data_IF_696165733261
#
_entry.id   IF_696165733261
#
_cell.length_a   1.000
_cell.length_b   1.000
_cell.length_c   1.000
_cell.angle_alpha   90.00
_cell.angle_beta   90.00
_cell.angle_gamma   90.00
#
_symmetry.space_group_name_H-M   'P 1'
#
loop_
_entity.id
_entity.type
_entity.pdbx_description
1 polymer ?
#
# COMPACT_ATOMS: atom_id res chain seq x y z
N UNK A 1 -1.16 -11.55 -6.10
CA UNK A 1 0.52 -12.10 -5.89
C UNK A 1 0.77 -11.97 -4.19
N UNK A 2 1.53 -12.89 -3.58
CA UNK A 2 2.15 -12.60 -2.33
C UNK A 2 3.22 -12.11 -2.19
N UNK A 3 3.22 -11.30 -1.97
CA UNK A 3 5.12 -11.22 -1.70
C UNK A 3 5.50 -11.34 -0.37
N UNK A 4 6.74 -11.66 -0.09
CA UNK A 4 7.54 -12.16 1.00
C UNK A 4 7.98 -10.96 1.80
N UNK A 5 7.86 -11.12 3.21
CA UNK A 5 7.93 -10.33 4.77
C UNK A 5 9.59 -10.16 4.43
N UNK A 6 10.46 -10.06 3.28
CA UNK A 6 11.75 -9.65 2.96
C UNK A 6 12.08 -8.57 2.00
N UNK A 7 12.54 -7.42 2.76
CA UNK A 7 12.93 -6.11 2.00
C UNK A 7 13.20 -6.21 0.44
N UNK A 8 14.71 -6.92 0.17
CA UNK A 8 15.20 -7.52 -0.82
C UNK A 8 14.49 -7.89 -1.81
N UNK A 9 13.99 -8.71 -1.56
CA UNK A 9 13.27 -9.87 -2.24
C UNK A 9 11.51 -8.98 -3.04
N UNK A 10 10.83 -8.51 -1.84
CA UNK A 10 9.63 -7.71 -2.45
C UNK A 10 10.07 -6.28 -3.34
N UNK A 11 11.52 -5.72 -3.23
CA UNK A 11 11.42 -4.90 -4.09
C UNK A 11 11.93 -5.18 -5.37
N UNK A 12 12.64 -6.42 -5.44
CA UNK A 12 12.74 -7.21 -6.96
C UNK A 12 11.67 -7.98 -7.05
N UNK A 13 10.70 -8.07 -6.69
CA UNK A 13 9.21 -8.39 -7.29
C UNK A 13 8.49 -7.48 -7.73
N UNK A 14 8.52 -5.97 -7.37
CA UNK A 14 7.76 -5.07 -7.33
C UNK A 14 7.89 -4.29 -8.91
N UNK A 15 9.74 -4.45 -8.98
CA UNK A 15 10.18 -3.44 -9.78
C UNK A 15 10.12 -4.62 -11.01
N UNK A 16 10.11 -5.88 -10.89
CA UNK A 16 9.69 -6.50 -11.90
C UNK A 16 8.64 -6.57 -12.80
N UNK A 17 7.06 -6.44 -11.87
CA UNK A 17 5.58 -6.08 -12.15
C UNK A 17 5.94 -4.86 -12.96
N UNK A 18 6.67 -3.88 -12.27
CA UNK A 18 6.23 -1.97 -12.66
C UNK A 18 7.31 -2.37 -14.09
N UNK A 19 8.49 -3.14 -14.72
CA UNK A 19 8.98 -2.74 -15.72
C UNK A 19 8.42 -3.92 -16.76
N UNK A 20 7.74 -5.13 -16.12
CA UNK A 20 7.22 -6.00 -17.45
C UNK A 20 5.78 -6.05 -17.43
N UNK A 21 4.94 -5.75 -16.67
CA UNK A 21 3.70 -5.65 -16.93
C UNK A 21 3.01 -4.08 -17.13
N UNK A 22 3.78 -2.97 -16.54
CA UNK A 22 3.46 -2.00 -16.34
C UNK A 22 1.82 -1.63 -16.26
N UNK A 23 1.50 -1.54 -14.77
CA UNK A 23 -0.04 -2.17 -14.84
C UNK A 23 -0.22 -0.50 -14.82
N UNK A 24 -1.77 -0.59 -14.89
CA UNK A 24 -2.73 1.22 -14.92
C UNK A 24 -1.97 1.45 -12.96
N UNK A 25 -2.72 0.28 -12.21
CA UNK A 25 -2.15 0.78 -10.95
C UNK A 25 -1.95 -0.33 -10.02
N UNK A 26 -1.26 -0.60 -9.09
CA UNK A 26 -1.01 -1.62 -7.95
C UNK A 26 -1.46 -1.11 -6.73
N UNK A 27 -2.64 -2.20 -6.19
CA UNK A 27 -2.69 -1.95 -4.84
C UNK A 27 -1.96 -3.28 -3.76
N UNK A 28 -1.70 -2.22 -2.68
CA UNK A 28 -1.29 -3.68 -2.06
C UNK A 28 -1.94 -3.67 -0.91
N UNK A 29 -1.86 -4.67 -0.12
CA UNK A 29 -2.69 -5.22 0.85
C UNK A 29 -1.54 -5.34 2.21
N UNK A 30 -1.54 -4.85 3.30
CA UNK A 30 -0.69 -5.46 4.66
C UNK A 30 -2.10 -5.76 5.98
N UNK A 31 -1.14 -6.81 6.67
CA UNK A 31 -1.53 -6.25 7.55
C UNK A 31 -1.31 -5.48 9.08
N UNK A 32 -2.11 -4.62 9.81
CA UNK A 32 -2.23 -3.38 11.03
C UNK A 32 -2.57 -4.35 11.85
N UNK A 33 -1.00 -4.72 12.52
CA UNK A 33 -2.13 -5.98 14.19
C UNK A 33 -2.89 -5.20 15.12
N UNK A 34 -2.33 -4.08 14.89
CA UNK A 34 -3.22 -3.33 16.09
C UNK A 34 -4.27 -2.69 15.64
N UNK A 35 -4.98 -2.41 14.81
CA UNK A 35 -6.20 -1.96 14.16
C UNK A 35 -6.92 -2.78 14.43
N UNK A 36 -8.35 -2.22 14.63
CA UNK A 36 -9.79 -2.73 13.59
C UNK A 36 -10.40 -2.33 12.65
N UNK A 37 -9.85 -1.41 12.04
CA UNK A 37 -10.14 -0.40 10.80
C UNK A 37 -9.64 -0.96 9.50
N UNK A 38 -9.90 -0.49 8.22
CA UNK A 38 -8.92 -0.43 7.41
C UNK A 38 -8.85 1.20 7.24
N UNK A 39 -7.21 1.43 6.57
CA UNK A 39 -6.36 2.46 6.56
C UNK A 39 -5.96 2.50 4.97
N UNK A 40 -6.53 3.42 4.78
CA UNK A 40 -5.97 4.30 3.23
C UNK A 40 -4.62 4.94 3.66
N UNK A 41 -3.69 4.48 2.76
CA UNK A 41 -2.26 5.33 3.03
C UNK A 41 -2.40 5.98 1.36
N UNK A 42 -2.15 7.37 1.91
CA UNK A 42 -1.50 8.41 0.63
C UNK A 42 0.02 8.71 0.66
N UNK A 43 0.46 7.99 1.27
CA UNK A 43 2.47 8.25 0.84
C UNK A 43 2.65 7.08 1.20
N UNK A 44 3.80 7.05 0.95
CA UNK A 44 5.16 5.95 1.59
C UNK A 44 6.14 6.77 1.73
N UNK A 45 7.05 6.35 2.58
CA UNK A 45 8.65 7.03 2.74
C UNK A 45 9.48 6.40 2.48
N UNK A 46 10.86 7.44 2.03
CA UNK A 46 12.10 6.88 1.19
C UNK A 46 12.95 6.16 2.84
N UNK A 47 12.92 6.38 4.03
CA UNK A 47 13.62 6.24 4.56
C UNK A 47 12.96 6.59 6.23
N UNK A 48 14.09 5.73 7.39
CA UNK A 48 13.62 5.10 8.65
C UNK A 48 13.29 4.07 9.00
N UNK A 49 13.88 2.85 8.03
CA UNK A 49 13.69 1.76 7.95
C UNK A 49 14.53 0.81 9.21
N UNK A 50 14.38 0.56 10.10
CA UNK A 50 15.28 0.16 11.25
C UNK A 50 15.21 -1.36 11.36
N UNK A 51 13.69 -1.90 11.49
CA UNK A 51 13.22 -2.92 12.14
C UNK A 51 13.84 -4.43 10.79
N UNK A 52 14.02 -5.40 11.55
CA UNK A 52 14.53 -6.48 10.80
C UNK A 52 13.51 -7.07 9.78
N UNK A 53 13.67 -7.55 9.07
CA UNK A 53 12.39 -8.28 7.64
C UNK A 53 12.58 -9.78 8.75
N UNK A 54 11.51 -10.53 8.18
CA UNK A 54 11.50 -12.26 8.36
C UNK A 54 12.90 -12.91 8.44
N UNK A 55 13.68 -12.70 7.46
CA UNK A 55 15.07 -13.07 7.08
C UNK A 55 16.05 -12.49 8.49
N UNK A 56 16.10 -11.01 9.20
CA UNK A 56 17.18 -10.59 9.98
C UNK A 56 17.41 -9.43 9.52
N UNK A 57 16.92 -9.03 7.99
CA UNK A 57 18.08 -7.83 7.51
C UNK A 57 17.14 -6.65 7.45
N UNK A 58 17.90 -5.54 7.92
CA UNK A 58 16.98 -4.27 7.40
C UNK A 58 17.63 -3.69 6.00
N UNK A 59 17.06 -2.27 5.42
CA UNK A 59 18.05 -1.92 4.28
C UNK A 59 18.88 -1.09 4.57
N UNK A 60 19.86 -1.19 3.79
CA UNK A 60 21.39 -0.86 3.75
C UNK A 60 20.79 0.76 4.24
N UNK A 61 21.53 1.72 4.34
CA UNK A 61 20.80 3.51 4.85
C UNK A 61 20.09 3.61 5.61
N UNK A 62 18.87 2.33 6.02
CA UNK A 62 17.39 2.52 6.34
C UNK A 62 16.79 3.11 5.42
N UNK A 63 17.26 2.97 4.39
CA UNK A 63 16.76 3.70 2.86
C UNK A 63 16.17 2.61 1.65
N UNK A 64 15.16 3.34 1.26
CA UNK A 64 14.31 2.24 -0.18
C UNK A 64 15.10 2.47 -1.56
N UNK A 65 15.23 3.68 -1.78
CA UNK A 65 15.92 4.17 -3.08
C UNK A 65 17.02 5.31 -2.73
N UNK A 66 18.01 4.88 -3.16
CA UNK A 66 19.52 5.74 -3.18
C UNK A 66 18.79 6.98 -3.64
N UNK A 67 18.92 8.20 -3.35
CA UNK A 67 19.01 9.20 -3.78
C UNK A 67 17.34 9.76 -4.46
N UNK A 68 16.46 8.64 -4.11
CA UNK A 68 14.69 8.93 -4.22
C UNK A 68 14.50 10.12 -3.11
N UNK A 69 13.18 10.62 -3.64
CA UNK A 69 12.44 11.99 -3.05
C UNK A 69 11.63 11.18 -1.26
N UNK A 70 12.08 11.83 -0.51
CA UNK A 70 12.11 11.59 0.97
C UNK A 70 10.33 11.26 1.23
N UNK A 71 9.31 11.11 0.28
CA UNK A 71 8.44 10.67 0.45
C UNK A 71 7.26 10.63 -0.85
N UNK A 72 6.87 9.94 -1.62
CA UNK A 72 6.03 9.62 -2.60
C UNK A 72 4.64 9.49 -2.52
N UNK A 73 3.58 10.63 -2.86
CA UNK A 73 2.60 10.30 -2.69
C UNK A 73 1.71 9.23 -3.95
N UNK A 74 0.41 8.63 -3.47
CA UNK A 74 -0.29 8.15 -4.63
C UNK A 74 -1.16 9.27 -5.43
N UNK A 75 -1.14 8.48 -7.02
CA UNK A 75 -2.22 9.49 -7.63
C UNK A 75 -3.59 9.58 -7.55
N UNK A 76 -3.49 7.85 -6.14
CA UNK A 76 -5.02 8.52 -5.89
C UNK A 76 -5.50 9.09 -4.71
N UNK A 77 -6.07 10.52 -4.52
CA UNK A 77 -6.70 10.83 -3.57
C UNK A 77 -7.23 9.67 -2.36
N UNK A 78 -6.25 9.54 -1.43
CA UNK A 78 -7.68 8.29 -0.45
C UNK A 78 -8.13 9.38 0.74
N UNK A 79 -7.51 10.82 0.95
CA UNK A 79 -9.09 11.15 1.73
C UNK A 79 -9.93 11.51 0.77
N UNK A 80 -10.22 11.72 -0.75
CA UNK A 80 -11.50 12.24 -1.28
C UNK A 80 -12.32 10.89 -0.94
N UNK A 81 -11.15 9.71 -1.40
CA UNK A 81 -11.76 8.08 -1.57
C UNK A 81 -12.56 8.18 -0.21
N UNK A 82 -12.07 7.95 0.92
CA UNK A 82 -12.24 7.85 2.51
C UNK A 82 -13.41 8.75 2.55
N UNK A 83 -13.45 9.51 2.00
CA UNK A 83 -14.92 10.31 2.30
C UNK A 83 -16.16 9.70 1.43
N UNK A 84 -16.06 9.51 -0.12
CA UNK A 84 -16.89 8.96 -0.80
C UNK A 84 -17.69 7.59 -0.79
N UNK A 85 -16.70 6.57 0.10
CA UNK A 85 -16.80 5.36 0.27
C UNK A 85 -17.22 4.76 1.89
N UNK A 86 -17.93 3.59 1.95
CA UNK A 86 -18.62 3.73 2.97
C UNK A 86 -19.06 2.06 3.01
N UNK A 87 -18.31 1.29 3.98
CA UNK A 87 -18.79 -0.56 3.63
C UNK A 87 -19.22 -0.65 5.11
N UNK A 88 -20.29 -0.93 5.29
CA UNK A 88 -21.17 -1.77 5.94
C UNK A 88 -20.37 -2.33 7.15
N UNK A 89 -20.13 -2.19 8.47
CA UNK A 89 -19.77 -3.29 9.42
C UNK A 89 -18.53 -3.19 9.36
N UNK A 90 -17.34 -2.10 8.84
CA UNK A 90 -16.39 -1.64 8.93
C UNK A 90 -15.74 -0.12 8.68
N UNK A 91 -14.79 0.19 9.68
CA UNK A 91 -14.37 1.68 9.67
C UNK A 91 -13.16 2.07 8.61
N UNK A 92 -13.43 2.56 7.78
CA UNK A 92 -11.99 3.35 6.88
C UNK A 92 -11.92 4.36 7.11
N UNK A 93 -10.30 4.48 7.50
CA UNK A 93 -9.96 6.04 7.81
C UNK A 93 -8.68 6.23 7.01
N UNK A 94 -8.06 7.62 6.77
CA UNK A 94 -7.08 7.92 5.50
C UNK A 94 -5.54 8.01 6.60
N UNK A 95 -4.81 7.93 6.18
CA UNK A 95 -3.54 7.88 6.70
C UNK A 95 -2.91 8.26 5.97
N UNK A 96 -1.56 9.47 5.98
CA UNK A 96 0.06 9.67 5.29
C UNK A 96 1.01 8.95 6.02
N UNK A 97 0.77 7.82 6.62
CA UNK A 97 1.71 7.06 7.26
C UNK A 97 1.34 5.50 7.22
N UNK A 98 2.49 4.60 6.18
CA UNK A 98 2.37 3.15 6.13
C UNK A 98 2.53 2.82 7.11
N UNK A 99 3.85 3.20 8.11
CA UNK A 99 4.66 2.57 8.88
C UNK A 99 5.91 2.62 8.15
N UNK A 100 7.39 1.90 8.48
CA UNK A 100 8.23 1.70 8.15
C UNK A 100 9.10 0.73 8.33
N UNK A 101 8.32 -0.25 7.92
CA UNK A 101 8.31 -1.93 7.66
C UNK A 101 8.42 -2.54 6.46
N UNK A 102 8.30 -3.30 6.06
CA UNK A 102 8.51 -4.06 4.79
C UNK A 102 7.10 -3.43 3.39
N UNK A 103 5.91 -3.23 4.51
CA UNK A 103 4.86 -2.90 3.69
C UNK A 103 4.78 -1.26 2.94
N UNK A 104 5.28 -0.76 4.08
CA UNK A 104 5.85 0.70 3.49
C UNK A 104 6.97 0.83 2.50
N UNK A 105 7.88 -0.16 2.80
CA UNK A 105 8.84 -0.19 1.89
C UNK A 105 8.56 -0.61 0.27
N UNK A 106 7.91 -1.48 0.22
CA UNK A 106 6.94 -2.17 -0.94
C UNK A 106 5.97 -0.96 -1.49
N UNK A 107 5.30 0.06 -1.09
CA UNK A 107 4.55 0.53 -1.41
C UNK A 107 5.43 1.55 -1.63
N UNK A 108 6.36 2.03 -1.32
CA UNK A 108 7.26 3.05 -1.44
C UNK A 108 8.08 2.91 -2.93
N UNK A 109 8.62 1.55 -3.08
CA UNK A 109 9.23 0.65 -3.84
C UNK A 109 8.22 1.14 -5.42
N UNK A 110 6.73 0.52 -5.08
CA UNK A 110 5.95 0.51 -6.49
C UNK A 110 5.77 1.93 -6.86
N UNK A 111 5.32 2.88 -5.70
CA UNK A 111 5.07 4.30 -6.02
C UNK A 111 6.27 5.37 -6.84
N UNK A 112 7.28 4.99 -6.71
CA UNK A 112 8.52 5.08 -7.47
C UNK A 112 8.56 5.01 -8.73
N UNK A 113 8.44 3.60 -8.95
CA UNK A 113 8.41 2.82 -10.42
C UNK A 113 7.44 2.56 -11.44
N UNK A 114 6.37 3.52 -10.35
CA UNK A 114 5.20 3.74 -11.26
C UNK A 114 4.42 4.79 -11.46
N UNK A 115 5.40 5.64 -10.98
CA UNK A 115 5.09 7.50 -11.05
C UNK A 115 3.97 7.34 -10.78
N UNK A 116 3.73 7.10 -9.45
CA UNK A 116 2.74 7.08 -8.04
C UNK A 116 1.74 6.33 -8.19
N UNK A 117 1.50 5.43 -9.58
CA UNK A 117 0.22 4.71 -9.55
C UNK A 117 0.40 3.36 -8.79
N UNK A 118 0.52 3.64 -7.36
CA UNK A 118 0.34 2.83 -6.30
C UNK A 118 -0.60 3.06 -5.15
N UNK A 119 -1.22 2.21 -4.73
CA UNK A 119 -2.15 2.82 -3.66
C UNK A 119 -1.71 1.43 -2.53
N UNK A 120 -1.70 1.45 -1.06
CA UNK A 120 -1.10 0.49 -0.04
C UNK A 120 -2.71 0.63 0.95
N UNK A 121 -3.20 -0.08 1.70
CA UNK A 121 -4.55 -0.52 2.14
C UNK A 121 -3.87 -1.54 3.59
N UNK A 122 -3.93 -0.72 4.89
CA UNK A 122 -3.72 -1.79 5.62
C UNK A 122 -5.29 -2.30 6.47
N UNK A 123 -5.08 -3.50 6.80
CA UNK A 123 -6.24 -3.97 7.15
C UNK A 123 -6.25 -4.60 8.10
N UNK A 124 -7.24 -5.01 8.76
CA UNK A 124 -7.33 -5.41 10.49
C UNK A 124 -6.84 -6.72 10.11
N UNK A 125 -6.71 -7.63 11.00
CA UNK A 125 -6.57 -9.08 11.99
C UNK A 125 -8.22 -9.71 11.34
N UNK A 126 -8.01 -10.91 10.87
CA UNK A 126 -9.13 -11.56 10.68
C UNK A 126 -9.83 -12.23 11.89
N UNK A 127 -11.66 -11.86 12.20
CA UNK A 127 -11.87 -12.45 13.08
C UNK A 127 -13.34 -12.80 13.02
N UNK A 128 -13.86 -12.88 14.18
CA UNK A 128 -15.15 -13.46 13.66
C UNK A 128 -16.19 -12.72 13.23
N UNK A 129 -15.95 -10.98 13.66
CA UNK A 129 -16.95 -9.77 12.49
C UNK A 129 -16.19 -9.56 11.77
N UNK A 130 -14.70 -9.92 11.29
CA UNK A 130 -13.93 -9.20 9.93
C UNK A 130 -13.57 -10.58 9.25
N UNK A 131 -14.93 -11.36 8.69
CA UNK A 131 -13.95 -12.98 7.79
C UNK A 131 -13.35 -12.52 6.41
N UNK A 132 -12.33 -13.21 6.15
CA UNK A 132 -11.95 -12.92 4.96
C UNK A 132 -12.78 -12.54 3.64
N UNK A 133 -14.03 -13.27 3.61
CA UNK A 133 -14.86 -13.33 2.56
C UNK A 133 -15.45 -11.29 2.51
N UNK A 134 -16.13 -11.15 4.22
CA UNK A 134 -16.47 -9.74 4.24
C UNK A 134 -15.29 -8.65 3.82
N UNK A 135 -13.87 -8.72 4.15
CA UNK A 135 -12.36 -8.20 3.61
C UNK A 135 -12.33 -8.60 2.58
N UNK A 136 -12.54 -9.16 1.70
CA UNK A 136 -12.47 -9.35 0.54
C UNK A 136 -13.30 -8.27 0.13
N UNK A 137 -15.27 -8.41 0.13
CA UNK A 137 -15.92 -7.55 -0.79
C UNK A 137 -15.44 -6.08 -0.17
N UNK A 138 -15.22 -6.08 0.97
CA UNK A 138 -14.81 -4.39 1.48
C UNK A 138 -13.55 -4.35 0.67
N UNK A 139 -12.66 -5.12 0.33
CA UNK A 139 -11.31 -4.81 -0.24
C UNK A 139 -11.74 -4.53 -2.19
N UNK A 140 -12.74 -5.36 -2.59
CA UNK A 140 -13.11 -4.89 -4.03
C UNK A 140 -13.63 -3.76 -4.45
N UNK A 141 -14.67 -2.92 -3.24
CA UNK A 141 -15.51 -2.25 -2.97
C UNK A 141 -14.43 -0.71 -3.59
N UNK A 142 -13.66 -0.80 -1.96
CA UNK A 142 -12.54 0.07 -2.52
C UNK A 142 -11.58 0.25 -3.44
N UNK A 143 -10.81 -1.41 -4.28
CA UNK A 143 -10.29 -1.30 -5.57
C UNK A 143 -10.99 -0.46 -6.59
N UNK A 144 -12.58 -0.94 -6.72
CA UNK A 144 -12.79 -0.04 -7.96
C UNK A 144 -13.42 1.34 -7.51
N UNK A 145 -13.50 1.80 -6.39
CA UNK A 145 -13.63 3.57 -6.89
C UNK A 145 -12.03 4.31 -6.55
N UNK A 146 -11.21 3.19 -6.02
CA UNK A 146 -10.04 3.77 -6.85
C UNK A 146 -9.29 3.56 -8.56
N UNK A 147 -9.97 2.55 -9.16
CA UNK A 147 -10.07 2.70 -10.35
C UNK A 147 -10.58 3.95 -11.05
N UNK A 148 -11.67 4.04 -10.50
CA UNK A 148 -12.82 5.33 -10.76
C UNK A 148 -11.98 6.70 -10.86
N UNK A 149 -10.88 6.79 -9.85
CA UNK A 149 -10.12 7.93 -9.99
C UNK A 149 -8.64 7.88 -10.95
N UNK A 150 -8.55 6.65 -11.35
CA UNK A 150 -7.49 6.49 -12.76
C UNK A 150 -7.99 6.89 -14.09
N UNK A 151 -9.29 6.48 -13.81
CA UNK A 151 -9.90 7.03 -15.64
C UNK A 151 -10.03 8.50 -15.53
N UNK A 152 -9.72 9.64 -14.24
CA UNK A 152 -9.79 10.74 -14.97
C UNK A 152 -9.13 11.49 -15.46
N UNK A 153 -7.61 10.83 -15.95
CA UNK A 153 -6.87 11.98 -16.70
C UNK A 153 -7.00 12.52 -18.50
N UNK A 154 -7.50 13.33 -17.91
CA UNK A 154 -7.43 14.71 -19.48
C UNK A 154 -8.75 14.01 -20.18
N UNK A 155 -10.13 15.26 -20.24
CA UNK A 155 -10.43 15.71 -20.64
C UNK A 155 -9.82 17.64 -20.72
#
# INVERSE_FOLDING_TARGET
>A
LQLPVVYQKAKEQVVKIWTTLQPLLTVHVGLASSTTLIILEQCGKNKGYQDRDACGFHPEGACCVLDGPEKIESAINMKTLQKSISVEGIDIIFSRDAGRYVCDYTYYTSLYYGSGRAAFIHVPPLSKSVTADFLGKALQTIILAMLEQCGVDHI
#
